data_IF_578560036617
#
_entry.id   IF_578560036617
#
_cell.length_a   1.000
_cell.length_b   1.000
_cell.length_c   1.000
_cell.angle_alpha   90.00
_cell.angle_beta   90.00
_cell.angle_gamma   90.00
#
_symmetry.space_group_name_H-M   'P 1'
#
loop_
_entity.id
_entity.type
_entity.pdbx_description
1 polymer ?
#
# COMPACT_ATOMS: atom_id res chain seq x y z
N UNK A 1 60.83 74.35 -74.98
CA UNK A 1 61.00 74.21 -73.31
C UNK A 1 60.37 73.49 -73.07
N UNK A 2 61.24 72.34 -72.82
CA UNK A 2 61.35 70.87 -72.75
C UNK A 2 60.56 70.48 -70.85
N UNK A 3 59.67 69.85 -70.93
CA UNK A 3 58.94 69.18 -69.49
C UNK A 3 58.67 67.70 -69.83
N UNK A 4 59.74 67.27 -69.15
CA UNK A 4 59.35 65.44 -69.06
C UNK A 4 58.50 65.29 -68.33
N UNK A 5 57.14 64.42 -68.23
CA UNK A 5 56.67 63.49 -67.53
C UNK A 5 57.01 62.25 -66.95
N UNK A 6 57.06 62.29 -65.91
CA UNK A 6 57.50 60.45 -65.30
C UNK A 6 55.95 60.13 -64.99
N UNK A 7 55.88 58.75 -65.73
CA UNK A 7 54.89 57.91 -65.00
C UNK A 7 55.26 57.26 -63.59
N UNK A 8 54.96 57.14 -62.69
CA UNK A 8 55.30 56.59 -61.74
C UNK A 8 53.91 54.72 -62.09
N UNK A 9 53.71 53.82 -62.25
CA UNK A 9 53.12 52.60 -62.10
C UNK A 9 52.96 52.26 -61.06
N UNK A 10 51.90 52.08 -59.39
CA UNK A 10 52.35 51.74 -58.75
C UNK A 10 51.11 50.80 -58.92
N UNK A 11 51.79 49.20 -58.94
CA UNK A 11 51.47 48.28 -59.11
C UNK A 11 50.52 47.84 -57.36
N UNK A 12 49.56 47.37 -57.39
CA UNK A 12 48.50 47.17 -56.35
C UNK A 12 48.66 45.73 -56.33
N UNK A 13 49.04 44.95 -55.28
CA UNK A 13 49.13 43.89 -55.28
C UNK A 13 48.04 43.00 -54.28
N UNK A 14 47.13 42.57 -55.25
CA UNK A 14 46.07 41.89 -54.71
C UNK A 14 46.61 40.57 -54.34
N UNK A 15 46.32 40.56 -52.71
CA UNK A 15 46.72 39.18 -51.67
C UNK A 15 44.76 38.68 -51.49
N UNK A 16 45.36 37.46 -52.78
CA UNK A 16 43.44 36.85 -52.30
C UNK A 16 43.95 36.03 -51.12
N UNK A 17 43.03 36.86 -49.98
CA UNK A 17 42.70 36.22 -48.69
C UNK A 17 41.56 34.63 -49.20
N UNK A 18 42.56 33.80 -48.70
CA UNK A 18 41.70 32.15 -49.43
C UNK A 18 40.99 32.43 -47.44
N UNK A 19 39.54 32.56 -47.53
CA UNK A 19 38.36 32.29 -46.56
C UNK A 19 38.83 30.43 -46.20
N UNK A 20 39.44 30.09 -45.80
CA UNK A 20 39.52 28.78 -44.96
C UNK A 20 38.02 28.54 -44.50
N UNK A 21 36.68 27.59 -45.50
CA UNK A 21 35.88 27.30 -45.23
C UNK A 21 36.44 26.35 -43.65
N UNK A 22 35.76 26.67 -42.80
CA UNK A 22 35.60 25.43 -41.37
C UNK A 22 34.33 24.56 -42.05
N UNK A 23 34.97 23.32 -42.47
CA UNK A 23 33.52 22.52 -42.22
C UNK A 23 33.10 22.02 -40.64
N UNK A 24 31.96 21.89 -40.20
CA UNK A 24 31.46 21.78 -39.16
C UNK A 24 31.58 20.54 -39.56
N UNK A 25 32.13 19.77 -38.65
CA UNK A 25 32.18 17.83 -38.24
C UNK A 25 30.98 18.17 -36.82
N UNK A 26 30.49 17.19 -37.85
CA UNK A 26 29.35 16.49 -36.52
C UNK A 26 30.01 15.27 -35.71
N UNK A 27 29.76 15.23 -34.85
CA UNK A 27 29.71 13.72 -33.70
C UNK A 27 28.57 13.28 -33.90
N UNK A 28 28.23 12.43 -33.97
CA UNK A 28 27.32 11.45 -33.49
C UNK A 28 27.26 10.36 -32.30
N UNK A 29 26.58 10.42 -31.71
CA UNK A 29 26.22 9.02 -30.34
C UNK A 29 24.89 8.53 -30.11
N UNK A 30 25.12 7.56 -29.59
CA UNK A 30 23.16 7.14 -29.39
C UNK A 30 23.50 7.41 -27.49
N UNK A 31 22.79 7.26 -27.03
CA UNK A 31 22.47 6.90 -25.48
C UNK A 31 20.74 5.91 -25.74
N UNK A 32 21.41 4.66 -25.08
CA UNK A 32 20.32 3.43 -24.58
C UNK A 32 19.88 4.47 -23.73
N UNK A 33 18.39 3.81 -23.70
CA UNK A 33 17.45 3.99 -23.13
C UNK A 33 16.73 2.56 -22.67
N UNK A 34 16.80 2.11 -21.34
CA UNK A 34 15.72 0.89 -20.79
C UNK A 34 15.12 1.24 -19.93
N UNK A 35 14.01 0.19 -19.95
CA UNK A 35 12.99 0.23 -19.19
C UNK A 35 12.10 -1.31 -18.70
N UNK A 36 12.15 -2.17 -17.78
CA UNK A 36 11.84 -3.26 -17.11
C UNK A 36 10.59 -3.18 -16.43
N UNK A 37 9.19 -3.45 -17.15
CA UNK A 37 8.47 -3.45 -16.37
C UNK A 37 7.80 -4.58 -16.16
N UNK A 38 7.92 -5.35 -14.50
CA UNK A 38 7.18 -6.61 -14.08
C UNK A 38 5.46 -6.49 -13.43
N UNK A 39 5.44 -7.55 -12.75
CA UNK A 39 3.95 -7.56 -12.78
C UNK A 39 3.66 -7.23 -10.84
N UNK A 40 2.96 -6.64 -10.72
CA UNK A 40 3.30 -6.37 -9.20
C UNK A 40 1.83 -5.40 -8.73
N UNK A 41 1.51 -5.34 -7.86
CA UNK A 41 0.26 -4.47 -6.77
C UNK A 41 1.20 -3.24 -6.27
N UNK A 42 0.30 -2.24 -5.82
CA UNK A 42 0.05 -0.92 -5.10
C UNK A 42 -0.69 -1.31 -4.36
N UNK A 43 -0.47 -1.54 -2.71
CA UNK A 43 -0.71 -1.32 -1.90
C UNK A 43 -0.91 -0.39 -0.58
N UNK A 44 -1.99 0.53 -0.61
CA UNK A 44 -2.70 1.39 -0.16
C UNK A 44 -1.30 2.69 -1.35
N UNK A 45 -1.17 2.59 -2.06
CA UNK A 45 -0.21 3.63 -2.88
C UNK A 45 1.29 2.92 -2.92
N UNK A 46 1.69 1.68 -2.15
CA UNK A 46 3.11 1.85 -1.71
C UNK A 46 3.50 0.43 -2.67
N UNK A 47 4.58 0.11 -3.40
CA UNK A 47 4.86 -0.87 -3.93
C UNK A 47 5.59 -2.22 -3.37
N UNK A 48 6.08 -1.66 -1.77
CA UNK A 48 6.55 -2.32 -1.15
C UNK A 48 5.72 -3.86 -0.99
N UNK A 49 6.55 -5.09 -0.62
CA UNK A 49 5.22 -6.16 -0.62
C UNK A 49 5.94 -7.33 0.86
N UNK A 50 6.35 -6.24 1.34
CA UNK A 50 6.45 -7.32 3.20
C UNK A 50 6.20 -5.77 4.07
N UNK A 51 5.77 -6.78 5.19
CA UNK A 51 5.84 -5.63 6.39
C UNK A 51 4.67 -4.44 6.02
N UNK A 52 3.72 -5.19 5.09
CA UNK A 52 2.50 -3.97 4.63
C UNK A 52 1.57 -3.82 6.04
N UNK A 53 1.16 -2.18 6.60
CA UNK A 53 0.50 -2.17 7.24
C UNK A 53 -1.18 -2.07 6.56
N UNK A 54 -1.80 -2.83 6.37
CA UNK A 54 -2.97 -2.61 5.70
C UNK A 54 -4.06 -1.72 6.87
N UNK A 55 -4.15 -1.34 7.64
CA UNK A 55 -4.79 -0.80 9.03
C UNK A 55 -4.95 -1.22 10.35
N UNK A 56 -6.00 -0.69 11.01
CA UNK A 56 -6.20 -1.19 12.46
C UNK A 56 -7.71 -1.60 12.63
N UNK A 57 -8.47 -2.27 13.72
CA UNK A 57 -9.23 -2.45 13.77
C UNK A 57 -9.32 -1.76 15.27
N UNK A 58 -9.67 -1.31 15.86
CA UNK A 58 -10.08 -0.46 16.79
C UNK A 58 -11.05 -1.20 17.78
N UNK A 59 -11.39 -1.31 19.20
CA UNK A 59 -12.72 -1.84 19.17
C UNK A 59 -12.94 -0.91 20.79
N UNK A 60 -11.54 -0.02 21.06
CA UNK A 60 -12.04 1.40 21.91
C UNK A 60 -11.70 0.95 23.04
N UNK A 61 -11.98 2.02 23.97
CA UNK A 61 -11.69 1.38 24.97
C UNK A 61 -12.78 1.53 26.42
N UNK A 62 -13.32 0.22 26.73
CA UNK A 62 -14.26 0.34 27.57
C UNK A 62 -14.54 -0.46 28.96
N UNK A 63 -14.86 -0.75 29.95
CA UNK A 63 -15.15 -1.21 31.43
C UNK A 63 -14.91 -2.46 30.75
N UNK A 64 -14.24 -3.33 31.81
CA UNK A 64 -14.13 -4.85 31.67
C UNK A 64 -15.51 -5.67 31.77
N UNK A 65 -16.85 -4.60 31.82
CA UNK A 65 -18.00 -5.26 32.00
C UNK A 65 -18.61 -4.53 30.29
N UNK A 66 -18.37 -5.19 29.50
CA UNK A 66 -19.27 -4.50 28.33
C UNK A 66 -20.32 -5.92 27.57
N UNK A 67 -20.84 -5.35 26.61
CA UNK A 67 -21.91 -6.17 25.84
C UNK A 67 -20.91 -6.25 24.62
N UNK A 68 -22.32 -6.61 23.62
CA UNK A 68 -21.58 -6.51 21.87
C UNK A 68 -21.10 -4.93 21.45
N UNK A 69 -19.46 -4.99 21.17
CA UNK A 69 -18.80 -4.23 20.49
C UNK A 69 -18.46 -4.43 19.30
N UNK A 70 -18.53 -3.17 18.46
CA UNK A 70 -18.46 -3.27 17.13
C UNK A 70 -17.13 -2.22 16.63
N UNK A 71 -16.81 -2.32 15.25
CA UNK A 71 -15.88 -2.09 14.82
C UNK A 71 -15.30 -1.75 13.46
N UNK A 72 -15.25 -0.88 12.41
CA UNK A 72 -14.92 -0.99 11.19
C UNK A 72 -13.12 -0.68 10.90
N UNK A 73 -12.81 -1.15 9.94
CA UNK A 73 -11.25 -1.23 9.90
C UNK A 73 -11.07 0.83 9.21
N UNK A 74 -9.85 1.10 10.48
CA UNK A 74 -9.50 2.07 10.10
C UNK A 74 -8.05 1.83 8.96
N UNK A 75 -8.03 1.77 7.96
CA UNK A 75 -6.87 2.24 6.77
C UNK A 75 -5.55 2.74 7.45
N UNK A 76 -4.50 2.09 7.23
CA UNK A 76 -3.44 3.07 7.34
C UNK A 76 -3.21 4.37 6.32
N UNK A 77 -3.72 4.42 5.90
CA UNK A 77 -3.28 5.80 4.72
C UNK A 77 -4.96 6.27 5.41
N UNK A 78 -5.35 5.94 6.44
CA UNK A 78 -7.13 7.27 6.90
C UNK A 78 -8.31 6.04 6.08
N UNK A 79 -9.44 6.98 6.55
CA UNK A 79 -10.28 6.39 5.99
C UNK A 79 -11.07 4.55 6.53
N UNK A 80 -11.91 4.14 5.84
CA UNK A 80 -12.17 3.08 6.54
C UNK A 80 -11.74 1.90 5.37
N UNK A 81 -10.79 1.86 4.63
CA UNK A 81 -10.99 1.22 3.50
C UNK A 81 -9.14 0.98 3.48
N UNK A 82 -9.03 -0.24 3.27
CA UNK A 82 -7.42 -0.39 2.15
C UNK A 82 -7.26 -0.74 1.03
N UNK A 83 -6.24 0.14 0.38
CA UNK A 83 -6.40 0.01 -1.30
C UNK A 83 -5.47 -1.21 -1.97
N UNK A 84 -5.96 -1.15 -3.11
CA UNK A 84 -4.94 -2.72 -3.67
C UNK A 84 -5.85 -2.07 -5.64
N UNK A 85 -4.28 -1.80 -6.14
CA UNK A 85 -4.17 -1.73 -7.24
C UNK A 85 -3.25 -2.33 -7.90
N UNK A 86 -3.58 -3.19 -9.02
CA UNK A 86 -2.40 -4.34 -9.35
C UNK A 86 -2.18 -4.26 -10.94
N UNK A 87 -0.96 -4.67 -11.04
CA UNK A 87 -1.17 -4.36 -12.94
C UNK A 87 -1.48 -6.12 -13.47
N UNK A 88 -1.78 -6.91 -12.96
CA UNK A 88 -2.50 -8.27 -13.44
C UNK A 88 -4.29 -7.57 -13.41
N UNK A 89 -4.89 -8.46 -14.40
CA UNK A 89 -6.20 -8.65 -14.33
C UNK A 89 -6.71 -9.00 -13.53
N UNK A 90 -6.07 -10.11 -12.85
CA UNK A 90 -6.66 -11.37 -11.74
C UNK A 90 -5.69 -11.20 -10.74
N UNK A 91 -6.07 -10.94 -9.39
CA UNK A 91 -5.46 -11.06 -8.19
C UNK A 91 -6.62 -11.32 -7.17
N UNK A 92 -6.11 -11.78 -5.94
CA UNK A 92 -6.50 -12.01 -4.46
C UNK A 92 -6.39 -11.53 -3.47
N UNK A 93 -7.18 -11.02 -2.76
CA UNK A 93 -7.03 -10.44 -1.08
C UNK A 93 -7.31 -11.48 -0.10
N UNK A 94 -7.18 -12.32 0.70
CA UNK A 94 -7.80 -12.86 1.43
C UNK A 94 -7.03 -12.89 3.36
N UNK A 95 -7.76 -12.83 4.11
CA UNK A 95 -7.40 -13.18 5.30
C UNK A 95 -6.52 -14.74 5.46
N UNK A 96 -5.25 -14.70 5.75
CA UNK A 96 -5.14 -16.11 5.69
C UNK A 96 -5.10 -16.80 7.73
N UNK A 97 -5.14 -16.20 8.17
CA UNK A 97 -5.53 -16.20 9.85
C UNK A 97 -5.23 -14.82 10.90
N UNK A 98 -4.94 -15.36 12.15
CA UNK A 98 -4.22 -14.65 12.95
C UNK A 98 -3.68 -14.93 14.02
N UNK A 99 -2.73 -14.40 14.70
CA UNK A 99 -1.87 -15.02 15.51
C UNK A 99 -2.50 -15.81 16.89
N UNK A 100 -3.61 -15.34 17.12
CA UNK A 100 -4.24 -15.65 18.23
C UNK A 100 -5.55 -16.63 17.76
N UNK A 101 -5.20 -17.61 17.31
CA UNK A 101 -6.21 -18.91 16.73
C UNK A 101 -6.74 -19.74 17.64
N UNK A 102 -6.35 -19.50 18.85
CA UNK A 102 -6.15 -20.70 20.62
C UNK A 102 -6.64 -19.95 20.65
N UNK A 103 -7.95 -20.85 22.09
CA UNK A 103 -8.57 -19.84 23.22
C UNK A 103 -7.61 -20.34 24.35
N UNK A 104 -7.60 -19.00 24.82
CA UNK A 104 -6.68 -18.78 26.00
C UNK A 104 -7.48 -19.58 27.48
N UNK A 105 -6.91 -20.12 28.81
CA UNK A 105 -7.62 -20.21 29.53
C UNK A 105 -8.93 -19.64 30.28
N UNK A 106 -9.15 -18.48 29.88
CA UNK A 106 -10.23 -17.60 30.36
C UNK A 106 -10.40 -16.35 29.11
N UNK A 107 -11.61 -17.39 28.97
CA UNK A 107 -12.50 -15.94 27.40
C UNK A 107 -14.01 -15.18 27.58
N UNK A 108 -13.71 -14.35 27.42
CA UNK A 108 -15.07 -13.52 27.52
C UNK A 108 -15.44 -13.60 25.50
N UNK A 109 -16.78 -13.55 25.33
CA UNK A 109 -17.69 -13.14 23.84
C UNK A 109 -17.25 -14.85 23.66
N UNK A 110 -18.23 -15.01 22.56
CA UNK A 110 -18.39 -16.01 21.53
C UNK A 110 -17.39 -16.09 21.08
N UNK A 111 -16.82 -16.96 20.41
CA UNK A 111 -15.66 -17.43 19.18
C UNK A 111 -16.73 -17.70 17.83
N UNK A 112 -16.26 -17.08 16.82
CA UNK A 112 -16.91 -17.49 15.93
C UNK A 112 -15.84 -18.54 14.99
N UNK A 113 -16.28 -18.78 13.82
CA UNK A 113 -15.63 -19.99 13.12
C UNK A 113 -14.97 -19.16 11.63
N UNK A 114 -13.68 -18.72 11.58
CA UNK A 114 -12.38 -19.36 12.05
C UNK A 114 -12.58 -18.24 13.48
N UNK A 115 -12.03 -19.30 14.54
CA UNK A 115 -12.17 -18.54 15.56
C UNK A 115 -10.97 -17.70 15.88
N UNK A 116 -11.22 -16.15 16.71
CA UNK A 116 -10.15 -15.33 16.86
C UNK A 116 -9.97 -14.71 18.42
N UNK A 117 -9.09 -14.29 18.31
CA UNK A 117 -8.57 -13.80 20.27
C UNK A 117 -8.18 -12.62 20.29
N UNK A 118 -8.73 -11.49 21.10
CA UNK A 118 -7.26 -10.59 21.26
C UNK A 118 -7.09 -11.05 22.80
N UNK A 119 -5.90 -11.52 22.84
CA UNK A 119 -5.17 -11.78 24.15
C UNK A 119 -4.75 -10.67 25.06
N UNK A 120 -4.70 -10.54 26.43
CA UNK A 120 -4.22 -10.10 27.34
C UNK A 120 -2.55 -9.85 27.56
N UNK A 121 -2.39 -8.28 26.87
CA UNK A 121 -0.59 -8.28 26.91
C UNK A 121 -0.05 -8.78 27.94
N UNK A 122 -0.65 -8.62 29.39
CA UNK A 122 0.07 -8.37 30.97
C UNK A 122 -0.60 -10.12 30.61
N UNK A 123 -1.29 -10.92 30.33
CA UNK A 123 -1.81 -12.17 30.72
C UNK A 123 -2.36 -13.00 29.87
N UNK A 124 -1.61 -13.80 29.49
CA UNK A 124 -1.86 -14.58 28.26
C UNK A 124 -2.58 -15.81 28.76
N UNK A 125 -2.89 -16.20 29.50
CA UNK A 125 -4.60 -16.66 29.57
C UNK A 125 -5.60 -16.26 29.76
N UNK A 126 -5.81 -14.85 29.59
CA UNK A 126 -7.27 -14.60 29.40
C UNK A 126 -7.22 -13.83 27.91
N UNK A 127 -8.19 -13.81 27.46
CA UNK A 127 -9.42 -13.26 26.43
C UNK A 127 -10.07 -12.92 25.79
N UNK A 128 -10.45 -12.50 25.00
CA UNK A 128 -11.43 -11.54 24.00
C UNK A 128 -11.73 -12.51 22.95
N UNK A 129 -13.35 -13.12 22.56
CA UNK A 129 -13.43 -13.63 21.12
C UNK A 129 -13.54 -12.51 20.23
N UNK A 130 -13.59 -12.73 19.30
CA UNK A 130 -13.80 -11.70 18.47
C UNK A 130 -14.11 -12.10 16.70
N UNK A 131 -14.90 -11.98 16.06
CA UNK A 131 -15.31 -11.87 14.62
C UNK A 131 -14.93 -10.90 13.48
N UNK A 132 -14.96 -11.51 12.25
CA UNK A 132 -14.11 -10.64 11.40
C UNK A 132 -15.68 -10.71 9.96
N UNK A 133 -16.31 -9.25 9.85
CA UNK A 133 -16.99 -9.53 9.06
C UNK A 133 -16.93 -8.51 7.40
N UNK A 134 -17.33 -9.26 6.38
CA UNK A 134 -17.03 -8.52 5.01
C UNK A 134 -18.36 -7.23 4.80
N UNK A 135 -19.21 -6.80 5.86
CA UNK A 135 -20.28 -6.29 5.66
C UNK A 135 -20.87 -5.32 7.01
N UNK A 136 -21.40 -4.07 7.13
CA UNK A 136 -21.64 -3.51 8.07
C UNK A 136 -22.48 -4.32 9.12
N UNK A 137 -23.73 -5.02 8.52
CA UNK A 137 -24.42 -6.21 9.07
C UNK A 137 -24.32 -6.94 10.06
N UNK A 138 -22.86 -7.53 9.83
CA UNK A 138 -22.46 -8.66 10.36
C UNK A 138 -23.18 -10.00 9.94
N UNK A 139 -23.49 -9.93 8.46
CA UNK A 139 -23.84 -11.54 8.47
C UNK A 139 -22.89 -12.46 7.27
N UNK A 140 -22.00 -11.54 6.84
CA UNK A 140 -20.92 -12.18 6.12
C UNK A 140 -19.87 -12.13 6.82
N UNK A 141 -19.31 -13.92 7.62
CA UNK A 141 -17.97 -13.81 8.31
C UNK A 141 -16.89 -13.97 7.12
N UNK A 142 -15.97 -13.90 7.57
CA UNK A 142 -14.82 -14.00 6.86
C UNK A 142 -14.29 -15.28 7.12
N UNK A 143 -13.97 -15.88 6.55
CA UNK A 143 -13.52 -17.12 6.55
C UNK A 143 -11.69 -17.55 5.64
N UNK A 144 -10.77 -18.16 6.51
CA UNK A 144 -9.83 -18.11 6.76
C UNK A 144 -9.31 -18.80 5.00
N UNK A 145 -8.17 -18.05 4.07
CA UNK A 145 -8.25 -18.01 3.02
C UNK A 145 -9.29 -18.20 1.80
N UNK A 146 -10.57 -17.33 2.16
CA UNK A 146 -11.38 -17.06 1.37
C UNK A 146 -11.33 -15.57 0.93
N UNK A 147 -11.56 -15.19 -0.83
CA UNK A 147 -11.55 -14.37 -1.01
C UNK A 147 -12.09 -13.01 -0.61
N UNK A 148 -11.71 -12.11 -0.09
CA UNK A 148 -12.55 -10.86 0.21
C UNK A 148 -13.31 -9.92 -1.11
N UNK A 149 -14.29 -9.40 -0.71
CA UNK A 149 -15.25 -9.00 -1.15
C UNK A 149 -14.42 -7.37 -1.33
N UNK A 150 -14.28 -6.98 -2.80
CA UNK A 150 -13.85 -5.68 -3.30
C UNK A 150 -15.71 -4.58 -2.82
N UNK A 151 -15.13 -3.94 -2.09
CA UNK A 151 -16.01 -3.25 -1.41
C UNK A 151 -16.49 -1.84 -2.19
N UNK A 152 -15.38 -1.54 -3.32
CA UNK A 152 -15.72 -0.50 -4.30
C UNK A 152 -14.67 -0.50 -5.32
N UNK A 153 -14.54 -0.14 -6.38
CA UNK A 153 -13.69 0.32 -7.49
C UNK A 153 -13.71 1.51 -8.09
N UNK A 154 -12.53 2.37 -7.94
CA UNK A 154 -12.30 3.34 -8.68
C UNK A 154 -11.19 3.65 -9.27
N UNK A 155 -11.09 4.13 -10.72
CA UNK A 155 -10.04 3.85 -11.53
C UNK A 155 -9.01 3.14 -11.47
N UNK A 156 -9.63 2.10 -11.57
CA UNK A 156 -8.43 1.06 -11.35
C UNK A 156 -7.97 0.78 -10.04
N UNK A 157 -8.69 1.26 -8.72
CA UNK A 157 -8.18 0.52 -7.31
C UNK A 157 -9.31 -0.16 -6.85
N UNK A 158 -8.79 -0.50 -6.42
CA UNK A 158 -10.09 -1.69 -5.42
C UNK A 158 -9.70 -1.48 -3.83
N UNK A 159 -10.65 -0.94 -3.38
CA UNK A 159 -10.75 -0.34 -2.46
C UNK A 159 -11.50 -1.65 -1.09
N UNK A 160 -10.71 -1.87 0.06
CA UNK A 160 -11.54 -3.05 0.56
C UNK A 160 -11.61 -2.83 2.64
N UNK A 161 -12.81 -3.77 2.94
CA UNK A 161 -13.22 -2.76 4.15
C UNK A 161 -13.10 -4.10 4.94
N UNK A 162 -13.53 -4.22 6.38
CA UNK A 162 -13.35 -4.90 7.44
C UNK A 162 -14.06 -4.28 8.57
N UNK A 163 -14.82 -5.71 9.00
CA UNK A 163 -15.63 -4.76 10.20
C UNK A 163 -15.38 -6.46 11.23
N UNK A 164 -15.40 -6.01 12.74
CA UNK A 164 -15.14 -6.37 13.91
C UNK A 164 -16.46 -6.79 14.48
N UNK A 165 -16.64 -7.88 15.26
CA UNK A 165 -17.66 -7.71 16.29
C UNK A 165 -16.80 -8.76 17.15
N UNK A 166 -17.57 -8.22 18.78
CA UNK A 166 -17.27 -8.97 19.80
C UNK A 166 -18.62 -9.41 20.46
N UNK A 167 -19.47 -10.40 20.47
CA UNK A 167 -20.58 -10.87 20.77
C UNK A 167 -20.43 -11.52 22.11
N UNK A 168 -21.18 -10.52 22.85
CA UNK A 168 -21.34 -11.16 24.17
C UNK A 168 -20.31 -10.54 25.26
N UNK A 169 -20.10 -11.50 26.05
CA UNK A 169 -19.01 -10.59 27.49
C UNK A 169 -19.05 -9.81 28.65
N UNK A 170 -20.20 -8.98 28.39
CA UNK A 170 -21.01 -8.12 29.40
C UNK A 170 -21.15 -8.84 30.76
N UNK A 171 -20.83 -7.92 32.06
CA UNK A 171 -20.91 -8.76 32.93
C UNK A 171 -19.81 -9.85 33.50
N UNK A 172 -18.85 -9.62 33.07
CA UNK A 172 -17.99 -10.79 33.38
C UNK A 172 -16.69 -10.01 34.24
N UNK A 173 -16.74 -10.72 35.47
CA UNK A 173 -15.64 -9.73 36.16
C UNK A 173 -14.67 -10.84 35.95
N UNK A 174 -14.34 -11.99 35.23
CA UNK A 174 -13.80 -12.92 34.80
C UNK A 174 -12.12 -12.42 34.11
N UNK A 175 -12.43 -11.58 33.41
CA UNK A 175 -11.39 -10.76 32.51
C UNK A 175 -11.13 -9.65 32.87
N UNK A 176 -9.56 -9.23 33.23
CA UNK A 176 -9.01 -8.48 34.44
C UNK A 176 -8.93 -7.32 32.86
N UNK A 177 -9.13 -6.09 33.16
CA UNK A 177 -8.47 -4.69 33.00
C UNK A 177 -7.00 -4.75 31.95
N UNK A 178 -6.82 -4.13 30.97
CA UNK A 178 -5.82 -4.12 30.47
C UNK A 178 -5.96 -4.04 28.74
N UNK A 179 -4.69 -4.36 27.76
CA UNK A 179 -4.04 -4.16 26.63
C UNK A 179 -4.82 -5.59 25.90
N UNK A 180 -5.86 -5.71 25.38
CA UNK A 180 -5.67 -6.78 24.36
C UNK A 180 -5.79 -6.56 23.11
N UNK A 181 -4.50 -7.54 22.17
CA UNK A 181 -4.78 -7.47 21.22
C UNK A 181 -4.33 -8.76 20.34
N UNK A 182 -4.52 -8.50 18.89
CA UNK A 182 -4.23 -9.52 17.72
C UNK A 182 -3.92 -9.20 16.63
N UNK A 183 -3.51 -9.82 15.79
CA UNK A 183 -2.92 -9.49 14.71
C UNK A 183 -3.26 -10.60 13.80
N UNK A 184 -4.42 -9.88 12.68
CA UNK A 184 -4.40 -10.08 11.33
C UNK A 184 -3.92 -10.38 10.39
N UNK A 185 -3.58 -11.59 9.74
CA UNK A 185 -2.98 -11.90 8.36
C UNK A 185 -3.80 -11.55 7.49
N UNK A 186 -2.95 -10.81 6.53
CA UNK A 186 -3.76 -10.19 4.94
C UNK A 186 -2.73 -10.94 3.78
N UNK A 187 -3.11 -11.54 3.00
CA UNK A 187 -2.33 -11.57 1.94
C UNK A 187 -3.12 -11.34 0.40
N UNK A 188 -2.15 -11.01 -0.29
CA UNK A 188 -2.28 -10.56 -1.65
C UNK A 188 -1.72 -11.77 -3.32
N UNK A 189 -2.24 -12.12 -3.46
CA UNK A 189 -1.62 -13.18 -4.35
C UNK A 189 -2.43 -12.59 -6.22
N UNK A 190 -1.15 -12.33 -6.61
CA UNK A 190 -1.18 -11.88 -8.19
C UNK A 190 -0.65 -12.91 -9.10
#
# INVERSE_FOLDING_TARGET
MKRTLLFICAGTLLTAATVGQALAVTSSGTIGATLTLTNGCLINGSPTQNGINFGTLDFGTHPATFSTLTTQLTGASGGNTFTIQCTTASYTVAITGNTNSTAPGTVVGTPGTPARYLINSANAAQGVAYSLYSDSGFNNVIANNAALPVASTANGIDSYTLYGRITGGGNSVTVVPGTYTDTINVSVTY
#
